data_IF_506968345351
#
_entry.id   IF_506968345351
#
_cell.length_a   1.000
_cell.length_b   1.000
_cell.length_c   1.000
_cell.angle_alpha   90.00
_cell.angle_beta   90.00
_cell.angle_gamma   90.00
#
_symmetry.space_group_name_H-M   'P 1'
#
loop_
_entity.id
_entity.type
_entity.pdbx_description
1 polymer ?
#
# COMPACT_ATOMS: atom_id res chain seq x y z
N UNK A 1 -33.18 18.66 39.46
CA UNK A 1 -32.56 17.68 39.88
C UNK A 1 -33.00 17.08 38.29
N UNK A 2 -31.83 18.38 37.53
CA UNK A 2 -31.62 17.82 36.00
C UNK A 2 -30.26 18.12 35.53
N UNK A 3 -29.31 18.70 36.71
CA UNK A 3 -27.97 19.25 35.94
C UNK A 3 -26.88 17.50 36.07
N UNK A 4 -27.58 16.99 36.86
CA UNK A 4 -26.41 15.71 36.95
C UNK A 4 -26.69 14.87 35.35
N UNK A 5 -28.10 14.51 35.19
CA UNK A 5 -28.38 14.08 34.02
C UNK A 5 -27.97 14.66 32.80
N UNK A 6 -27.79 15.74 32.56
CA UNK A 6 -27.08 16.53 31.43
C UNK A 6 -25.49 16.31 31.28
N UNK A 7 -24.73 15.71 32.91
CA UNK A 7 -23.49 16.13 32.79
C UNK A 7 -22.76 14.46 32.51
N UNK A 8 -24.05 13.69 32.58
CA UNK A 8 -23.50 12.07 32.40
C UNK A 8 -24.18 11.96 30.67
N UNK A 9 -25.17 12.26 30.12
CA UNK A 9 -25.50 12.53 28.89
C UNK A 9 -24.37 13.28 27.82
N UNK A 10 -23.85 14.16 28.57
CA UNK A 10 -22.20 14.86 28.42
C UNK A 10 -20.79 13.55 28.20
N UNK A 11 -21.08 13.24 29.14
CA UNK A 11 -19.66 11.74 29.80
C UNK A 11 -19.68 11.10 28.43
N UNK A 12 -21.19 10.64 28.52
CA UNK A 12 -21.31 9.66 27.28
C UNK A 12 -20.91 9.80 26.21
N UNK A 13 -21.93 10.93 25.78
CA UNK A 13 -21.38 11.18 24.48
C UNK A 13 -19.73 11.99 23.62
N UNK A 14 -18.67 12.64 24.92
CA UNK A 14 -17.47 12.68 24.83
C UNK A 14 -16.68 11.24 24.59
N UNK A 15 -17.46 10.33 25.61
CA UNK A 15 -16.43 8.63 25.42
C UNK A 15 -17.18 7.65 24.14
N UNK A 16 -18.54 8.28 23.27
CA UNK A 16 -18.46 7.60 22.23
C UNK A 16 -17.98 8.33 20.92
N UNK A 17 -17.11 9.61 20.84
CA UNK A 17 -17.09 10.60 20.61
C UNK A 17 -15.22 10.16 20.50
N UNK A 18 -14.64 9.72 21.18
CA UNK A 18 -13.54 9.05 21.41
C UNK A 18 -13.04 8.34 20.85
N UNK A 19 -14.27 6.79 21.53
CA UNK A 19 -14.27 5.80 21.05
C UNK A 19 -14.08 5.26 19.63
N UNK A 20 -15.63 5.97 19.12
CA UNK A 20 -15.32 6.25 17.40
C UNK A 20 -14.26 6.72 16.88
N UNK A 21 -13.47 7.80 17.01
CA UNK A 21 -12.19 8.26 17.05
C UNK A 21 -11.12 7.44 16.64
N UNK A 22 -10.37 6.93 18.20
CA UNK A 22 -10.05 5.53 18.25
C UNK A 22 -9.84 4.58 17.01
N UNK A 23 -11.34 4.32 17.25
CA UNK A 23 -11.51 3.11 16.20
C UNK A 23 -11.22 3.39 14.55
N UNK A 24 -11.31 4.76 14.39
CA UNK A 24 -10.95 4.85 13.15
C UNK A 24 -9.71 5.32 12.70
N UNK A 25 -9.13 5.43 13.82
CA UNK A 25 -7.48 5.74 14.09
C UNK A 25 -6.94 4.28 13.67
N UNK A 26 -7.30 3.57 14.51
CA UNK A 26 -7.06 1.73 14.31
C UNK A 26 -7.30 1.53 13.60
N UNK A 27 -8.34 1.34 12.69
CA UNK A 27 -8.58 1.24 11.32
C UNK A 27 -7.51 1.24 10.22
N UNK A 28 -7.62 2.88 10.18
CA UNK A 28 -6.39 3.47 9.15
C UNK A 28 -5.11 2.95 9.61
N UNK A 29 -4.46 2.59 11.19
CA UNK A 29 -3.37 2.22 10.93
C UNK A 29 -2.79 0.70 10.42
N UNK A 30 -4.06 0.15 10.85
CA UNK A 30 -4.20 -1.52 10.00
C UNK A 30 -4.50 -1.44 8.68
N UNK A 31 -4.66 -0.69 8.10
CA UNK A 31 -4.78 -0.58 6.61
C UNK A 31 -3.19 0.11 6.16
N UNK A 32 -3.33 0.89 6.57
CA UNK A 32 -1.61 1.78 6.24
C UNK A 32 -0.50 0.07 6.66
N UNK A 33 -0.53 -0.63 7.43
CA UNK A 33 0.09 -1.45 7.81
C UNK A 33 0.62 -2.51 6.93
N UNK A 34 -1.27 -3.03 6.28
CA UNK A 34 -1.00 -3.85 5.46
C UNK A 34 -0.37 -3.42 3.92
N UNK A 35 -1.19 -2.13 3.85
CA UNK A 35 -0.37 -1.95 2.55
C UNK A 35 0.92 -1.66 2.77
N UNK A 36 1.72 -1.48 3.26
CA UNK A 36 3.08 -1.47 3.57
C UNK A 36 3.44 -2.89 3.38
N UNK A 37 3.41 -3.34 3.81
CA UNK A 37 3.43 -5.11 3.96
C UNK A 37 3.02 -5.87 2.10
N UNK A 38 2.16 -5.20 2.08
CA UNK A 38 2.29 -5.82 0.31
C UNK A 38 2.96 -5.01 -0.33
N UNK A 39 3.30 -3.57 -0.15
CA UNK A 39 4.68 -3.30 -0.78
C UNK A 39 5.70 -3.61 -0.86
N UNK A 40 6.51 -4.18 0.54
CA UNK A 40 7.55 -5.19 0.54
C UNK A 40 7.89 -6.10 -0.30
N UNK A 41 6.45 -7.09 -0.07
CA UNK A 41 6.32 -8.40 -0.50
C UNK A 41 6.58 -8.53 -2.17
N UNK A 42 5.81 -7.08 -2.92
CA UNK A 42 5.46 -6.89 -4.35
C UNK A 42 7.18 -6.36 -4.67
N UNK A 43 7.37 -5.28 -4.27
CA UNK A 43 8.99 -5.13 -4.57
C UNK A 43 9.91 -6.29 -4.66
N UNK A 44 9.76 -7.26 -3.84
CA UNK A 44 10.85 -8.42 -3.56
C UNK A 44 10.22 -9.52 -5.02
N UNK A 45 9.10 -9.21 -5.11
CA UNK A 45 8.60 -10.17 -6.51
C UNK A 45 8.85 -9.68 -7.46
N UNK A 46 8.89 -8.49 -7.56
CA UNK A 46 9.37 -7.24 -8.69
C UNK A 46 11.08 -8.01 -9.22
N UNK A 47 12.16 -7.89 -8.01
CA UNK A 47 13.47 -7.93 -8.01
C UNK A 47 13.60 -9.35 -8.25
N UNK A 48 12.97 -10.21 -7.97
CA UNK A 48 13.21 -11.70 -8.67
C UNK A 48 12.60 -12.25 -9.87
N UNK A 49 11.55 -11.88 -10.14
CA UNK A 49 11.18 -11.64 -11.83
C UNK A 49 12.26 -11.06 -12.51
N UNK A 50 12.91 -9.79 -11.91
CA UNK A 50 14.19 -9.24 -13.06
C UNK A 50 15.54 -9.50 -12.74
N UNK A 51 15.59 -10.60 -11.80
CA UNK A 51 16.77 -11.58 -11.73
C UNK A 51 16.78 -12.85 -12.71
N UNK A 52 15.30 -13.63 -12.88
CA UNK A 52 15.17 -14.36 -13.36
C UNK A 52 15.60 -13.70 -15.37
N UNK A 53 14.83 -12.95 -15.45
CA UNK A 53 14.90 -12.19 -16.75
C UNK A 53 16.26 -11.55 -16.87
N UNK A 54 17.14 -11.45 -16.55
CA UNK A 54 18.12 -11.28 -16.40
C UNK A 54 19.08 -12.88 -16.55
N UNK A 55 18.64 -13.09 -15.70
CA UNK A 55 19.31 -14.82 -15.92
C UNK A 55 19.33 -15.34 -17.11
N UNK A 56 17.99 -15.46 -17.53
CA UNK A 56 17.39 -15.62 -19.20
C UNK A 56 18.45 -14.73 -20.60
N UNK A 57 18.50 -13.23 -19.61
CA UNK A 57 19.34 -12.67 -21.37
C UNK A 57 20.98 -13.43 -21.21
N UNK A 58 21.37 -13.93 -19.82
CA UNK A 58 22.78 -13.80 -19.69
C UNK A 58 22.77 -15.30 -20.46
N UNK A 59 21.86 -16.26 -20.13
CA UNK A 59 21.87 -17.69 -20.55
C UNK A 59 21.57 -17.29 -22.38
N UNK A 60 21.14 -16.97 -23.03
CA UNK A 60 21.00 -16.65 -24.73
C UNK A 60 22.11 -15.73 -24.44
N UNK A 61 22.92 -15.05 -24.04
CA UNK A 61 24.13 -14.37 -24.54
C UNK A 61 25.53 -15.23 -24.51
N UNK A 62 25.05 -16.56 -23.63
CA UNK A 62 25.88 -17.41 -23.47
C UNK A 62 26.17 -18.64 -24.78
N UNK A 63 25.05 -18.58 -24.80
CA UNK A 63 24.54 -19.50 -26.36
C UNK A 63 24.83 -18.19 -27.54
N UNK A 64 25.34 -17.41 -27.66
CA UNK A 64 25.41 -16.31 -28.75
C UNK A 64 24.04 -16.14 -29.67
N UNK A 65 22.93 -16.05 -29.19
CA UNK A 65 21.60 -16.28 -28.81
C UNK A 65 21.02 -14.47 -28.58
N UNK A 66 21.75 -13.75 -28.05
CA UNK A 66 20.91 -12.63 -27.60
C UNK A 66 19.81 -12.30 -28.67
N UNK A 67 20.00 -12.10 -29.96
CA UNK A 67 18.63 -11.53 -30.43
C UNK A 67 17.49 -12.48 -30.46
N UNK A 68 17.69 -13.59 -29.79
CA UNK A 68 16.22 -14.41 -29.73
C UNK A 68 15.38 -13.94 -28.54
N UNK A 69 15.94 -13.19 -27.57
CA UNK A 69 15.19 -12.54 -26.60
C UNK A 69 14.24 -12.05 -26.39
N UNK A 70 13.93 -11.18 -27.36
CA UNK A 70 12.64 -10.90 -27.86
C UNK A 70 11.72 -11.41 -28.33
N UNK A 71 11.87 -12.68 -28.46
CA UNK A 71 10.81 -13.57 -29.39
C UNK A 71 10.88 -14.99 -28.00
N UNK A 72 11.93 -14.81 -27.35
CA UNK A 72 11.48 -15.98 -26.25
C UNK A 72 10.25 -15.55 -25.04
N UNK A 73 9.64 -16.66 -24.96
CA UNK A 73 8.39 -16.87 -24.63
C UNK A 73 8.39 -16.30 -22.80
N UNK A 74 9.35 -17.23 -22.53
CA UNK A 74 9.84 -17.11 -21.15
C UNK A 74 10.29 -15.53 -20.72
N UNK A 75 11.07 -14.65 -21.19
CA UNK A 75 11.56 -13.52 -21.08
C UNK A 75 10.45 -11.87 -21.61
N UNK A 76 9.18 -12.99 -22.62
CA UNK A 76 8.13 -11.78 -22.54
C UNK A 76 7.01 -11.59 -21.30
N UNK A 77 6.98 -13.68 -20.63
CA UNK A 77 6.35 -13.64 -19.39
C UNK A 77 6.80 -12.78 -18.29
N UNK A 78 8.29 -12.65 -18.34
CA UNK A 78 8.89 -12.48 -17.18
C UNK A 78 8.18 -10.67 -17.58
N UNK A 79 8.86 -10.34 -18.72
CA UNK A 79 8.50 -8.70 -18.86
C UNK A 79 7.31 -8.82 -18.19
N UNK A 80 5.99 -8.98 -18.86
CA UNK A 80 4.87 -9.08 -18.53
C UNK A 80 4.19 -8.85 -17.10
N UNK A 81 4.61 -9.82 -16.48
CA UNK A 81 5.05 -9.75 -14.57
C UNK A 81 5.41 -8.78 -14.00
N UNK A 82 6.64 -8.40 -14.27
CA UNK A 82 7.48 -7.17 -14.02
C UNK A 82 6.64 -5.77 -13.82
N UNK A 83 6.04 -5.09 -15.46
CA UNK A 83 4.88 -4.78 -15.50
C UNK A 83 3.29 -4.49 -14.69
N UNK A 84 3.25 -5.97 -14.10
CA UNK A 84 1.85 -6.08 -13.76
C UNK A 84 2.54 -5.96 -12.29
N UNK A 85 3.35 -6.63 -11.53
CA UNK A 85 4.08 -6.01 -10.30
C UNK A 85 4.16 -4.27 -9.93
N UNK A 86 5.02 -3.87 -10.93
CA UNK A 86 5.04 -2.11 -11.32
C UNK A 86 3.46 -1.37 -10.87
N UNK A 87 2.46 -2.40 -12.11
CA UNK A 87 0.79 -1.75 -11.89
C UNK A 87 0.31 -1.75 -10.00
N UNK A 88 0.53 -2.54 -9.93
CA UNK A 88 0.15 -3.26 -8.31
C UNK A 88 0.99 -2.24 -7.14
N UNK A 89 2.30 -1.73 -7.81
CA UNK A 89 3.20 -0.85 -6.53
C UNK A 89 2.35 -0.08 -6.63
N UNK A 90 2.31 1.10 -7.93
CA UNK A 90 1.89 2.41 -7.80
C UNK A 90 0.43 2.51 -7.82
N UNK A 91 -0.69 1.25 -7.83
CA UNK A 91 -2.00 1.31 -7.18
C UNK A 91 -1.78 1.36 -5.38
N UNK A 92 -0.95 0.80 -4.35
CA UNK A 92 -0.78 0.66 -3.45
C UNK A 92 -0.09 1.91 -2.68
N UNK A 93 0.77 2.55 -3.44
CA UNK A 93 1.52 3.35 -3.08
C UNK A 93 0.41 4.76 -3.30
N UNK A 94 -0.46 4.70 -4.17
CA UNK A 94 -1.69 5.68 -4.84
C UNK A 94 -2.13 5.78 -3.17
N UNK A 95 -2.52 4.53 -3.11
CA UNK A 95 -3.71 4.67 -1.91
C UNK A 95 -3.31 5.13 -0.65
N UNK A 96 -2.15 4.58 -0.37
CA UNK A 96 -1.51 4.79 0.82
C UNK A 96 -1.34 6.24 0.94
N UNK A 97 -1.10 7.43 -0.50
CA UNK A 97 -0.75 8.81 -0.75
C UNK A 97 -2.01 9.00 -0.32
N UNK A 98 -3.34 8.45 -0.73
CA UNK A 98 -4.40 9.21 -0.22
C UNK A 98 -4.83 9.06 1.16
N UNK A 99 -4.59 7.82 1.53
CA UNK A 99 -4.78 7.94 3.30
C UNK A 99 -4.01 8.97 4.14
N UNK A 100 -2.57 9.33 3.91
CA UNK A 100 -2.04 10.39 4.39
C UNK A 100 -2.50 11.92 4.00
N UNK A 101 -2.93 11.92 2.90
CA UNK A 101 -3.70 13.61 2.33
C UNK A 101 -5.21 13.36 3.11
N UNK A 102 -5.89 12.66 3.40
CA UNK A 102 -7.51 12.55 4.40
C UNK A 102 -6.31 13.12 5.68
N UNK A 103 -5.71 12.75 6.61
CA UNK A 103 -5.04 13.26 7.57
C UNK A 103 -4.94 14.48 7.52
N UNK A 104 -4.00 15.06 6.15
CA UNK A 104 -3.32 16.69 6.42
C UNK A 104 -5.11 16.94 5.92
N UNK A 105 -5.69 16.88 5.73
CA UNK A 105 -7.09 17.55 5.65
C UNK A 105 -7.64 18.54 6.42
N UNK A 106 -8.53 19.46 6.26
CA UNK A 106 -8.97 20.66 7.37
C UNK A 106 -9.72 20.44 8.53
N UNK A 107 -9.05 19.59 9.37
CA UNK A 107 -9.17 18.77 10.73
C UNK A 107 -8.30 19.24 11.74
N UNK A 108 -7.33 19.65 11.27
CA UNK A 108 -5.96 20.32 12.20
C UNK A 108 -5.98 21.47 12.30
N UNK A 109 -7.32 21.93 12.66
CA UNK A 109 -7.33 23.58 13.02
C UNK A 109 -7.50 23.48 14.75
N UNK A 110 -6.91 23.93 15.48
CA UNK A 110 -6.69 23.10 17.11
C UNK A 110 -7.88 23.90 17.58
N UNK A 111 -8.14 23.19 18.71
CA UNK A 111 -8.90 23.57 20.14
C UNK A 111 -7.87 24.45 20.90
N UNK A 112 -8.58 26.10 20.29
CA UNK A 112 -8.93 27.30 21.04
C UNK A 112 -9.64 28.45 21.26
#
# INVERSE_FOLDING_TARGET
>A
MTTTSSFWDRVQDELRTASGKARREAERALRTGVLQMDLVSLRRDRRRAQADLGERALALWKAEKLEDLAGDSEALRLRTLVLSIEGLIAAKEEELRSIRSRVQGPGAAQPQ
#
